data_IF_875831793200
#
_entry.id   IF_875831793200
#
_cell.length_a   1.000
_cell.length_b   1.000
_cell.length_c   1.000
_cell.angle_alpha   90.00
_cell.angle_beta   90.00
_cell.angle_gamma   90.00
#
_symmetry.space_group_name_H-M   'P 1'
#
loop_
_entity.id
_entity.type
_entity.pdbx_description
1 polymer ?
#
# COMPACT_ATOMS: atom_id res chain seq x y z
N UNK A 1 -24.93 3.39 -1.74
CA UNK A 1 -23.96 3.02 -0.65
C UNK A 1 -22.98 2.32 -1.96
N UNK A 2 -21.50 2.97 -1.99
CA UNK A 2 -20.70 2.38 -2.46
C UNK A 2 -20.66 1.12 -2.18
N UNK A 3 -20.66 -0.14 -2.91
CA UNK A 3 -20.49 -1.86 -2.83
C UNK A 3 -18.94 -2.16 -2.96
N UNK A 4 -18.03 -1.01 -2.37
CA UNK A 4 -16.69 -1.42 -2.75
C UNK A 4 -15.69 -2.16 -1.55
N UNK A 5 -15.21 -3.08 -1.82
CA UNK A 5 -14.37 -3.46 -0.52
C UNK A 5 -12.76 -3.63 -1.09
N UNK A 6 -12.29 -3.69 0.32
CA UNK A 6 -11.09 -4.09 -0.26
C UNK A 6 -10.30 -5.08 0.75
N UNK A 7 -9.81 -5.83 0.45
CA UNK A 7 -9.07 -6.72 1.49
C UNK A 7 -7.25 -6.81 0.73
N UNK A 8 -6.77 -6.91 2.37
CA UNK A 8 -5.05 -6.89 2.25
C UNK A 8 -4.93 -7.97 3.21
N UNK A 9 -3.75 -8.79 2.81
CA UNK A 9 -3.03 -9.45 3.36
C UNK A 9 -1.42 -9.93 2.76
N UNK A 10 -0.90 -9.86 4.20
CA UNK A 10 0.84 -10.07 4.01
C UNK A 10 1.40 -11.14 4.62
N UNK A 11 2.09 -11.78 3.76
CA UNK A 11 2.87 -13.02 4.31
C UNK A 11 3.82 -12.38 4.81
N UNK A 12 3.95 -13.10 5.43
CA UNK A 12 5.19 -13.14 7.13
C UNK A 12 6.63 -12.74 5.91
N UNK A 13 7.48 -11.95 6.44
CA UNK A 13 8.74 -11.69 6.17
C UNK A 13 9.34 -12.73 5.61
N UNK A 14 10.48 -13.30 4.92
CA UNK A 14 11.49 -14.37 4.59
C UNK A 14 12.70 -13.47 4.21
N UNK A 15 13.79 -13.33 4.89
CA UNK A 15 15.08 -12.64 4.35
C UNK A 15 15.21 -11.42 4.85
N UNK A 16 15.27 -11.13 3.28
CA UNK A 16 14.99 -9.03 3.12
C UNK A 16 14.03 -8.90 2.41
N UNK A 17 12.79 -9.87 2.53
CA UNK A 17 11.47 -9.29 1.44
C UNK A 17 10.73 -9.82 1.86
N UNK A 18 9.43 -9.17 2.32
CA UNK A 18 7.87 -9.57 2.09
C UNK A 18 7.14 -9.21 0.96
N UNK A 19 6.21 -9.95 0.88
CA UNK A 19 4.88 -9.81 0.05
C UNK A 19 3.62 -10.06 0.81
N UNK A 20 3.04 -8.63 -0.25
CA UNK A 20 1.68 -8.63 0.13
C UNK A 20 0.60 -8.40 -1.20
N UNK A 21 -1.04 -8.44 -0.90
CA UNK A 21 -1.81 -8.54 -1.93
C UNK A 21 -2.86 -7.54 -1.45
N UNK A 22 -3.55 -6.96 -2.40
CA UNK A 22 -4.60 -6.28 -1.78
C UNK A 22 -5.66 -6.54 -3.03
N UNK A 23 -6.92 -7.20 -2.99
CA UNK A 23 -7.66 -7.52 -3.65
C UNK A 23 -8.80 -6.69 -3.39
N UNK A 24 -9.43 -5.69 -5.07
CA UNK A 24 -10.68 -4.59 -4.61
C UNK A 24 -11.69 -5.45 -5.70
N UNK A 25 -12.95 -5.06 -4.78
CA UNK A 25 -14.09 -5.51 -5.09
C UNK A 25 -14.92 -4.26 -5.87
N UNK A 26 -15.90 -4.66 -6.98
CA UNK A 26 -17.08 -3.37 -6.59
C UNK A 26 -18.33 -4.39 -6.92
N UNK A 27 -18.74 -4.52 -5.92
CA UNK A 27 -20.01 -5.45 -5.86
C UNK A 27 -19.30 -6.80 -5.45
N UNK A 28 -19.77 -7.89 -6.37
CA UNK A 28 -19.42 -9.30 -6.00
C UNK A 28 -18.35 -9.59 -7.29
N UNK A 29 -17.73 -8.43 -8.04
CA UNK A 29 -16.52 -8.84 -9.10
C UNK A 29 -15.58 -8.10 -8.49
N UNK A 30 -14.43 -8.61 -8.93
CA UNK A 30 -13.00 -8.15 -8.49
C UNK A 30 -13.07 -6.72 -9.99
N UNK A 31 -12.75 -5.70 -9.09
CA UNK A 31 -12.37 -4.23 -10.32
C UNK A 31 -10.54 -4.17 -10.58
N UNK A 32 -10.05 -4.44 -9.20
CA UNK A 32 -8.60 -4.23 -9.38
C UNK A 32 -7.77 -5.19 -8.46
N UNK A 33 -6.41 -5.57 -8.71
CA UNK A 33 -5.03 -6.10 -7.67
C UNK A 33 -4.42 -5.15 -7.85
N UNK A 34 -3.68 -5.45 -6.48
CA UNK A 34 -2.03 -4.88 -6.22
C UNK A 34 -1.52 -5.92 -5.56
N UNK A 35 -0.02 -6.39 -6.13
CA UNK A 35 1.25 -6.74 -5.77
C UNK A 35 2.05 -5.91 -4.98
N UNK A 36 2.18 -6.16 -3.88
CA UNK A 36 3.42 -5.45 -2.99
C UNK A 36 4.42 -5.82 -2.56
N UNK A 37 5.55 -5.95 -2.94
CA UNK A 37 6.76 -6.42 -2.80
C UNK A 37 7.39 -5.05 -2.26
N UNK A 38 7.81 -5.72 -0.61
CA UNK A 38 8.80 -4.94 0.32
C UNK A 38 10.19 -5.61 0.45
N UNK A 39 11.14 -4.78 0.08
CA UNK A 39 12.78 -5.54 -0.15
C UNK A 39 13.49 -4.41 0.52
N UNK A 40 14.55 -5.36 1.32
CA UNK A 40 15.61 -4.38 2.19
C UNK A 40 16.65 -3.29 0.79
N UNK A 41 17.03 -2.34 1.07
CA UNK A 41 18.07 -1.84 0.47
C UNK A 41 18.98 -1.36 1.00
N UNK A 42 19.77 -0.69 0.51
CA UNK A 42 21.01 -0.04 1.76
C UNK A 42 20.68 1.07 2.11
N UNK A 43 19.06 2.07 1.04
CA UNK A 43 19.01 3.54 1.85
C UNK A 43 16.98 3.06 2.79
N UNK A 44 17.26 1.52 3.25
CA UNK A 44 16.03 1.33 3.93
C UNK A 44 15.56 0.57 3.28
N UNK A 45 13.48 0.42 3.71
CA UNK A 45 12.82 -0.49 3.14
C UNK A 45 12.19 0.35 1.90
N UNK A 46 12.43 -0.77 0.51
CA UNK A 46 11.86 -0.29 -0.75
C UNK A 46 10.44 -0.64 -0.85
N UNK A 47 9.39 -0.43 -0.89
CA UNK A 47 8.15 -0.72 -1.48
C UNK A 47 8.12 -0.56 -2.83
N UNK A 48 7.80 -1.64 -3.80
CA UNK A 48 7.07 -1.58 -5.21
C UNK A 48 6.06 -1.84 -5.16
N UNK A 49 4.86 -1.41 -6.16
CA UNK A 49 4.25 -1.64 -6.37
C UNK A 49 2.76 -1.92 -7.75
N UNK A 50 2.69 -3.09 -7.91
CA UNK A 50 2.18 -2.80 -9.47
C UNK A 50 0.51 -3.49 -9.30
N UNK A 51 -0.30 -2.74 -10.00
CA UNK A 51 -1.31 -2.89 -10.31
C UNK A 51 -1.95 -3.82 -11.58
N UNK A 52 -3.14 -4.75 -10.88
CA UNK A 52 -3.73 -5.25 -11.84
C UNK A 52 -5.02 -5.72 -12.20
N UNK A 53 -5.62 -5.15 -13.38
CA UNK A 53 -7.36 -5.82 -13.25
C UNK A 53 -7.17 -7.08 -13.44
N UNK A 54 -8.29 -7.87 -13.35
CA UNK A 54 -9.18 -8.88 -13.53
C UNK A 54 -8.53 -9.55 -14.76
N UNK A 55 -7.65 -11.15 -14.92
CA UNK A 55 -7.36 -11.62 -15.38
C UNK A 55 -5.68 -11.59 -15.68
N UNK A 56 -5.22 -11.23 -14.59
CA UNK A 56 -3.71 -10.31 -14.52
C UNK A 56 -3.42 -9.46 -15.57
N UNK A 57 -3.82 -8.78 -15.93
CA UNK A 57 -3.59 -7.63 -17.03
C UNK A 57 -2.86 -6.71 -16.44
N UNK A 58 -1.62 -6.05 -16.33
CA UNK A 58 -1.05 -5.05 -15.71
C UNK A 58 -1.55 -4.07 -15.88
N UNK A 59 -1.64 -3.09 -15.53
CA UNK A 59 -2.29 -1.65 -15.87
C UNK A 59 -0.88 -0.39 -15.80
N UNK A 60 -0.06 -0.96 -15.29
CA UNK A 60 1.23 -0.12 -15.69
C UNK A 60 1.94 -1.24 -17.18
N UNK A 61 3.03 0.20 -17.67
CA UNK A 61 3.70 -0.97 -18.77
C UNK A 61 4.32 -2.15 -17.83
N UNK A 62 5.38 -2.84 -18.91
CA UNK A 62 5.32 -4.23 -18.35
C UNK A 62 6.69 -4.31 -17.32
N UNK A 63 7.54 -3.51 -16.96
CA UNK A 63 8.40 -3.19 -16.80
C UNK A 63 8.73 -1.92 -15.67
N UNK A 64 7.20 -1.45 -15.38
CA UNK A 64 7.42 -0.21 -14.46
C UNK A 64 6.09 -0.65 -13.61
N UNK A 65 6.68 0.06 -12.47
CA UNK A 65 5.43 -0.58 -11.16
C UNK A 65 6.15 0.98 -10.06
N UNK A 66 5.12 1.44 -8.74
CA UNK A 66 5.46 2.45 -8.69
C UNK A 66 6.39 2.16 -7.51
N UNK A 67 7.13 3.34 -7.06
CA UNK A 67 8.20 2.90 -6.22
C UNK A 67 8.16 3.77 -4.95
N UNK A 68 8.03 3.39 -3.75
CA UNK A 68 7.74 4.39 -2.38
C UNK A 68 9.48 3.97 -1.85
N UNK A 69 10.00 4.95 -1.33
CA UNK A 69 11.15 4.77 -0.29
C UNK A 69 10.47 4.79 1.02
N UNK A 70 11.50 4.24 2.30
CA UNK A 70 11.59 4.79 3.52
C UNK A 70 11.34 5.85 3.64
N UNK A 71 10.65 6.94 4.46
CA UNK A 71 11.11 7.95 5.56
C UNK A 71 11.32 8.01 6.93
N UNK A 72 10.67 7.44 7.45
CA UNK A 72 10.84 6.74 8.64
C UNK A 72 9.69 5.97 9.34
N UNK A 73 9.67 5.63 10.60
CA UNK A 73 9.61 4.90 11.28
C UNK A 73 9.29 5.09 12.58
N UNK A 74 7.47 4.31 13.48
CA UNK A 74 7.93 4.61 14.57
C UNK A 74 7.01 3.75 14.88
N UNK A 75 6.64 3.30 16.59
CA UNK A 75 5.79 1.95 16.87
C UNK A 75 4.69 1.70 16.14
N UNK A 76 4.41 0.95 15.13
CA UNK A 76 3.24 0.72 14.94
C UNK A 76 2.48 1.81 13.71
N UNK A 77 3.67 2.22 13.20
CA UNK A 77 3.82 3.18 11.74
C UNK A 77 4.97 3.27 10.62
N UNK A 78 4.49 3.12 10.02
CA UNK A 78 5.79 3.52 8.90
C UNK A 78 5.39 4.87 7.48
N UNK A 79 6.19 5.46 7.22
CA UNK A 79 6.15 6.65 6.37
C UNK A 79 7.05 6.11 4.89
N UNK A 80 6.18 6.49 3.96
CA UNK A 80 7.01 5.61 2.73
C UNK A 80 6.47 7.14 1.83
N UNK A 81 7.73 7.66 0.77
CA UNK A 81 7.79 8.64 -0.17
C UNK A 81 7.54 8.10 -1.38
N UNK A 82 6.75 8.30 -2.06
CA UNK A 82 6.38 7.72 -3.60
C UNK A 82 7.85 8.34 -4.82
N UNK A 83 8.59 7.85 -5.17
CA UNK A 83 10.01 8.26 -6.26
C UNK A 83 8.96 9.12 -6.96
N UNK A 84 10.10 10.35 -6.87
CA UNK A 84 9.85 11.31 -8.13
C UNK A 84 8.49 12.09 -7.77
N UNK A 85 7.47 11.97 -6.75
CA UNK A 85 6.41 12.83 -6.61
C UNK A 85 6.16 13.37 -5.17
N UNK A 86 5.21 14.36 -4.91
CA UNK A 86 5.00 14.72 -3.51
C UNK A 86 3.86 13.90 -3.06
N UNK A 87 3.97 12.54 -3.24
CA UNK A 87 3.17 11.64 -2.26
C UNK A 87 3.60 10.68 -1.46
N UNK A 88 3.04 10.86 -0.42
CA UNK A 88 3.42 9.50 0.96
C UNK A 88 2.35 8.57 1.12
N UNK A 89 2.49 7.54 1.56
CA UNK A 89 1.84 6.23 2.21
C UNK A 89 2.41 6.15 3.24
N UNK A 90 1.46 6.04 4.10
CA UNK A 90 1.40 5.96 6.11
C UNK A 90 0.69 4.16 6.23
N UNK A 91 1.54 3.16 6.43
CA UNK A 91 0.98 2.22 6.75
C UNK A 91 0.96 2.61 8.94
N UNK A 92 -0.56 1.92 9.67
CA UNK A 92 -0.61 2.26 11.00
C UNK A 92 -1.80 1.11 11.10
N UNK A 93 -0.96 0.60 12.39
CA UNK A 93 -1.70 -0.24 13.02
C UNK A 93 -2.32 0.48 14.27
N UNK A 94 -3.66 0.90 14.27
CA UNK A 94 -4.16 2.04 15.04
C UNK A 94 -4.74 0.89 16.20
N UNK A 95 -4.70 -0.31 16.32
CA UNK A 95 -5.51 -1.30 17.04
C UNK A 95 -4.48 -2.48 16.83
N UNK A 96 -4.96 -3.37 17.57
CA UNK A 96 -4.62 -5.07 17.18
C UNK A 96 -5.88 -5.49 16.63
N UNK A 97 -6.66 -4.98 15.70
CA UNK A 97 -7.64 -5.58 15.18
C UNK A 97 -8.23 -4.08 14.01
N UNK A 98 -7.47 -3.47 14.14
CA UNK A 98 -7.65 -2.12 13.24
C UNK A 98 -6.00 -1.92 12.30
N UNK A 99 -6.15 -1.66 11.35
CA UNK A 99 -5.19 -1.16 10.51
C UNK A 99 -5.17 -0.55 9.18
N UNK A 100 -4.72 0.59 9.07
CA UNK A 100 -4.82 1.86 7.81
C UNK A 100 -3.61 2.52 7.07
N UNK A 101 -4.44 2.38 5.75
CA UNK A 101 -3.19 2.96 4.50
C UNK A 101 -3.61 3.82 4.75
N UNK A 102 -3.17 5.27 4.87
CA UNK A 102 -3.49 6.90 4.47
C UNK A 102 -2.39 7.26 3.14
N UNK A 103 -2.88 8.31 2.62
CA UNK A 103 -2.39 9.01 1.22
C UNK A 103 -2.22 10.09 1.91
N UNK A 104 -0.72 10.77 1.68
CA UNK A 104 -0.56 11.92 1.86
C UNK A 104 -0.25 12.75 0.63
N UNK A 105 -0.66 13.99 0.64
CA UNK A 105 -0.18 15.42 -0.24
C UNK A 105 0.49 15.98 0.21
N UNK A 106 1.18 16.68 -0.53
CA UNK A 106 2.18 17.88 -0.60
C UNK A 106 0.91 19.24 -0.56
N UNK A 107 0.55 20.10 0.14
CA UNK A 107 -0.49 21.47 -0.13
C UNK A 107 0.10 22.09 0.89
N UNK A 108 0.55 23.65 0.15
CA UNK A 108 0.85 24.87 0.73
C UNK A 108 2.03 24.63 2.05
N UNK A 109 3.29 23.64 1.62
CA UNK A 109 4.39 23.58 2.31
C UNK A 109 4.22 22.25 3.30
N UNK A 110 2.75 21.72 3.87
CA UNK A 110 2.40 21.03 4.68
C UNK A 110 1.46 19.65 3.79
N UNK A 111 2.39 18.23 4.82
CA UNK A 111 1.42 17.41 4.27
C UNK A 111 0.07 17.18 4.84
N UNK A 112 -0.61 16.85 4.12
CA UNK A 112 -2.35 16.33 4.45
C UNK A 112 -2.60 15.12 4.35
N UNK A 113 -2.79 14.61 4.97
CA UNK A 113 -3.39 12.86 5.01
C UNK A 113 -4.08 12.80 5.36
N UNK A 114 -5.01 11.63 4.21
CA UNK A 114 -6.14 10.82 4.50
C UNK A 114 -6.40 9.49 4.39
N UNK A 115 -7.32 9.08 4.71
CA UNK A 115 -7.70 7.30 5.13
C UNK A 115 -7.83 7.35 3.41
N UNK A 116 -6.60 6.16 2.87
CA UNK A 116 -6.77 5.55 1.55
C UNK A 116 -7.82 4.19 1.95
N UNK A 117 -7.61 3.51 2.80
CA UNK A 117 -8.36 1.78 3.09
C UNK A 117 -8.07 2.04 4.82
N UNK A 118 -8.96 1.56 5.42
CA UNK A 118 -8.86 1.33 6.38
C UNK A 118 -9.63 -0.41 6.68
N UNK A 119 -9.02 -1.42 7.61
CA UNK A 119 -9.15 -2.26 7.62
C UNK A 119 -9.94 -3.12 9.03
N UNK A 120 -10.57 -3.59 9.40
CA UNK A 120 -10.56 -4.51 10.22
C UNK A 120 -10.19 -5.86 10.09
N UNK A 121 -10.09 -6.38 11.45
CA UNK A 121 -9.28 -7.80 11.07
C UNK A 121 -10.63 -8.72 11.31
N UNK A 122 -10.85 -9.81 10.16
CA UNK A 122 -12.13 -10.86 9.78
C UNK A 122 -11.77 -11.67 10.85
N UNK A 123 -12.63 -12.33 11.37
CA UNK A 123 -12.82 -13.19 12.34
C UNK A 123 -12.26 -14.28 12.05
#
# INVERSE_FOLDING_TARGET
MSDRTVEGEWMPQDGDNMLGFMRMMSGNKASMYELLAYEQSEQGLVSRVKHFKPGMIGMEEKEKFDQYNFVEASKGKVVLQKQGEDLRIIYEKRSNDQFAIMRGNLAEGKWAFKDLFVFNRVK
#
